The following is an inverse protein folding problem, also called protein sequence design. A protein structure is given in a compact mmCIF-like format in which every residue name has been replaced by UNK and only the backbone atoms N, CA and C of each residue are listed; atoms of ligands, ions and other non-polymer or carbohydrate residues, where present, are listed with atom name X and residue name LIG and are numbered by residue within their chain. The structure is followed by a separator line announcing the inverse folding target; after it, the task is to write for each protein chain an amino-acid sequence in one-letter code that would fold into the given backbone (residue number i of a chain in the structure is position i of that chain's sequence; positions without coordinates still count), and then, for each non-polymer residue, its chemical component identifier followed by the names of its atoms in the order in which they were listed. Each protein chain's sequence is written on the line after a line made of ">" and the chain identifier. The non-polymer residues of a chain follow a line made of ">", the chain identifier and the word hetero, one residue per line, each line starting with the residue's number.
data_IF_604627031283
#
_entry.id   IF_604627031283
#
_cell.length_a   1.000
_cell.length_b   1.000
_cell.length_c   1.000
_cell.angle_alpha   90.00
_cell.angle_beta   90.00
_cell.angle_gamma   90.00
#
_symmetry.space_group_name_H-M   'P 1'
#
loop_
_entity.id
_entity.type
_entity.pdbx_description
1 polymer ?
#
# COMPACT_ATOMS: atom_id res chain seq x y z
N UNK A 1 1.35 -14.43 16.04
CA UNK A 1 1.38 -14.31 14.35
C UNK A 1 2.24 -13.36 14.27
N UNK A 2 3.27 -13.76 13.56
CA UNK A 2 4.07 -12.47 12.79
C UNK A 2 3.30 -11.92 11.40
N UNK A 3 4.16 -10.84 11.47
CA UNK A 3 3.76 -9.68 10.04
C UNK A 3 3.46 -10.52 8.54
N UNK A 4 4.41 -11.35 8.73
CA UNK A 4 4.83 -12.05 7.57
C UNK A 4 3.26 -13.42 7.30
N UNK A 5 3.00 -13.90 8.09
CA UNK A 5 2.02 -14.59 8.77
C UNK A 5 0.20 -14.22 8.26
N UNK A 6 0.38 -12.74 8.51
CA UNK A 6 -0.77 -12.06 8.07
C UNK A 6 -0.93 -11.57 7.00
N UNK A 7 0.18 -11.08 6.14
CA UNK A 7 0.30 -10.45 4.63
C UNK A 7 0.03 -11.91 3.85
N UNK A 8 0.63 -12.91 4.63
CA UNK A 8 -0.21 -14.68 3.48
C UNK A 8 -1.55 -15.16 3.99
N UNK A 9 -2.09 -14.35 4.76
CA UNK A 9 -3.69 -14.65 5.17
C UNK A 9 -4.90 -14.55 3.55
N UNK A 10 -4.98 -14.20 2.59
CA UNK A 10 -5.37 -13.93 1.59
C UNK A 10 -6.34 -12.53 2.05
N UNK A 11 -5.91 -11.68 3.14
CA UNK A 11 -5.83 -10.20 3.10
C UNK A 11 -5.90 -9.60 2.10
N UNK A 12 -6.54 -8.33 1.88
CA UNK A 12 -6.06 -7.41 0.54
C UNK A 12 -4.77 -6.69 0.89
N UNK A 13 -3.61 -6.37 0.30
CA UNK A 13 -2.82 -5.69 0.99
C UNK A 13 -3.02 -4.25 0.14
N UNK A 14 -2.94 -3.43 0.43
CA UNK A 14 -2.22 -2.06 0.11
C UNK A 14 -1.00 -1.57 0.68
N UNK A 15 0.11 -1.50 -0.44
CA UNK A 15 1.61 -1.29 0.00
C UNK A 15 1.70 0.40 -0.45
N UNK A 16 2.14 0.45 1.05
CA UNK A 16 2.24 2.67 0.47
C UNK A 16 3.78 2.62 0.59
N UNK A 17 4.51 3.24 0.09
CA UNK A 17 6.04 3.46 -0.44
C UNK A 17 5.77 5.50 -0.18
N UNK A 18 6.95 5.80 0.41
CA UNK A 18 7.24 7.74 0.51
C UNK A 18 7.69 7.59 -0.83
N UNK A 19 8.44 6.86 -1.66
CA UNK A 19 9.37 7.31 -2.77
C UNK A 19 9.61 6.47 -3.69
N UNK A 20 10.23 6.44 -4.78
CA UNK A 20 10.51 5.74 -6.02
C UNK A 20 11.37 4.04 -5.65
N UNK A 21 11.76 4.28 -4.29
CA UNK A 21 12.96 3.25 -3.73
C UNK A 21 11.61 2.18 -3.49
N UNK A 22 10.40 2.09 -3.37
CA UNK A 22 9.41 1.00 -3.18
C UNK A 22 9.98 0.47 -2.09
N UNK A 23 10.40 0.20 -1.04
CA UNK A 23 10.83 -0.49 0.37
C UNK A 23 10.02 -0.92 0.56
N UNK A 24 8.76 -1.03 0.42
CA UNK A 24 7.28 -1.84 0.77
C UNK A 24 7.25 -2.97 0.28
N UNK A 25 7.18 -2.60 -0.97
CA UNK A 25 7.01 -3.44 -1.84
C UNK A 25 7.94 -4.54 -2.33
N UNK A 26 9.29 -4.21 -1.53
CA UNK A 26 10.36 -5.00 -1.78
C UNK A 26 10.57 -5.86 -0.76
N UNK A 27 10.36 -5.38 0.64
CA UNK A 27 10.02 -6.30 1.27
C UNK A 27 9.16 -7.73 1.35
N UNK A 28 8.02 -7.12 0.94
CA UNK A 28 6.75 -7.90 0.26
C UNK A 28 7.46 -9.20 -0.79
N UNK A 29 7.74 -8.25 -1.44
CA UNK A 29 8.16 -9.77 -2.70
C UNK A 29 9.41 -10.40 -2.44
N UNK A 30 10.44 -10.09 -0.92
CA UNK A 30 11.50 -10.80 -0.51
C UNK A 30 10.14 -12.24 0.48
N UNK A 31 9.32 -11.85 0.66
CA UNK A 31 8.43 -13.17 0.93
C UNK A 31 7.13 -13.50 0.33
N UNK A 32 7.50 -13.41 -0.88
CA UNK A 32 6.60 -14.09 -1.74
C UNK A 32 5.24 -13.21 -2.02
N UNK A 33 4.75 -12.21 -1.32
CA UNK A 33 3.92 -11.65 -1.24
C UNK A 33 3.48 -10.55 -2.47
N UNK A 34 2.49 -10.65 -2.93
CA UNK A 34 2.24 -9.46 -4.07
C UNK A 34 1.05 -8.35 -3.41
N UNK A 35 1.10 -7.16 -3.81
CA UNK A 35 -0.03 -6.11 -2.67
C UNK A 35 -1.25 -5.89 -3.74
N UNK A 36 -2.12 -5.93 -3.42
CA UNK A 36 -3.24 -5.71 -4.02
C UNK A 36 -2.64 -4.64 -5.12
N UNK A 37 -3.02 -3.58 -4.70
CA UNK A 37 -2.53 -2.06 -5.14
C UNK A 37 -1.22 -1.71 -4.60
N UNK A 38 -0.50 -0.96 -4.92
CA UNK A 38 0.52 0.18 -4.84
C UNK A 38 0.40 1.27 -4.48
N UNK A 39 0.73 1.76 -3.80
CA UNK A 39 1.12 3.58 -3.85
C UNK A 39 2.38 4.20 -3.29
N UNK A 40 2.49 5.05 -4.44
CA UNK A 40 3.85 5.69 -3.78
C UNK A 40 3.45 7.36 -4.13
N UNK A 41 3.98 8.17 -2.09
CA UNK A 41 3.03 9.30 -2.04
C UNK A 41 3.85 10.31 -2.73
N UNK A 42 4.85 10.28 -3.09
CA UNK A 42 5.55 11.57 -4.15
C UNK A 42 5.19 11.68 -5.36
N UNK A 43 3.91 10.25 -6.03
CA UNK A 43 3.67 10.59 -7.05
C UNK A 43 2.06 10.92 -6.86
N UNK A 44 1.46 11.37 -5.96
CA UNK A 44 0.27 11.75 -5.02
C UNK A 44 0.72 13.10 -4.71
N UNK A 45 2.02 13.97 -5.24
CA UNK A 45 2.24 15.00 -4.93
C UNK A 45 2.54 15.15 -3.17
N UNK A 46 2.86 14.06 -2.93
CA UNK A 46 3.63 14.27 -1.20
C UNK A 46 4.81 13.62 -1.24
N UNK A 47 5.61 15.08 -1.27
CA UNK A 47 7.05 14.70 -1.85
C UNK A 47 7.58 14.94 -0.08
N UNK A 48 8.75 14.45 -0.20
CA UNK A 48 9.45 14.64 1.52
C UNK A 48 10.11 15.69 1.72
N UNK A 49 9.98 16.64 2.52
CA UNK A 49 10.26 17.91 2.58
C UNK A 49 11.44 17.99 3.66
N UNK A 50 12.37 18.56 3.77
CA UNK A 50 13.38 18.46 4.79
C UNK A 50 12.87 20.00 6.25
N UNK A 51 12.67 18.75 7.31
CA UNK A 51 12.45 19.41 8.72
C UNK A 51 11.24 20.17 8.47
N UNK A 52 10.22 19.82 7.62
CA UNK A 52 8.97 20.57 7.52
C UNK A 52 7.56 19.00 7.33
N UNK A 53 6.82 19.24 8.02
CA UNK A 53 5.87 18.28 8.25
C UNK A 53 4.45 18.28 6.90
N UNK A 54 3.97 17.33 6.60
CA UNK A 54 2.96 17.30 5.71
C UNK A 54 2.05 18.80 6.33
N UNK A 55 1.40 19.56 5.14
CA UNK A 55 -0.26 20.32 5.65
C UNK A 55 -1.42 19.51 6.16
N UNK A 56 -2.05 19.70 6.81
CA UNK A 56 -3.29 19.23 7.21
C UNK A 56 -4.10 18.77 5.92
N UNK A 57 -4.16 19.80 5.13
CA UNK A 57 -4.49 19.16 3.55
C UNK A 57 -4.48 18.77 2.28
N UNK A 58 -2.99 18.00 2.65
CA UNK A 58 -2.06 17.46 2.21
C UNK A 58 -2.54 16.09 2.47
N UNK A 59 -2.65 16.00 3.94
CA UNK A 59 -2.70 14.49 4.30
C UNK A 59 -4.66 14.38 4.21
N UNK A 60 -5.09 15.20 4.33
CA UNK A 60 -6.91 15.15 4.56
C UNK A 60 -6.82 14.52 2.67
N UNK A 61 -6.44 15.26 1.85
CA UNK A 61 -6.39 14.87 0.85
C UNK A 61 -6.06 13.41 0.21
N UNK A 62 -5.18 12.81 0.41
CA UNK A 62 -4.18 11.68 0.98
C UNK A 62 -5.34 10.43 1.09
N UNK A 63 -5.31 11.10 2.50
CA UNK A 63 -6.64 10.19 3.29
C UNK A 63 -7.83 9.68 2.60
N UNK A 64 -8.53 10.80 1.89
CA UNK A 64 -9.80 10.43 0.84
C UNK A 64 -9.59 9.64 0.13
N UNK A 65 -8.40 9.74 -0.63
CA UNK A 65 -7.94 8.85 -2.33
C UNK A 65 -7.26 7.55 -1.32
N UNK A 66 -7.00 7.54 -0.24
CA UNK A 66 -6.85 6.47 -0.06
C UNK A 66 -7.95 5.59 0.64
N UNK A 67 -9.42 5.85 1.51
CA UNK A 67 -10.59 5.81 1.42
C UNK A 67 -11.20 5.46 0.16
N UNK A 68 -11.05 6.26 -0.88
CA UNK A 68 -11.55 5.51 -2.32
C UNK A 68 -11.16 4.28 -2.76
N UNK A 69 -9.33 3.85 -2.50
CA UNK A 69 -9.01 2.70 -2.70
C UNK A 69 -9.26 1.68 -2.13
N UNK A 70 -9.45 1.92 -0.91
CA UNK A 70 -9.76 0.34 0.21
C UNK A 70 -11.47 0.01 -0.24
N UNK A 71 -12.67 1.51 -0.61
CA UNK A 71 -13.36 0.76 -1.18
C UNK A 71 -14.26 0.81 -2.16
N UNK A 72 -12.71 0.88 -3.01
CA UNK A 72 -12.79 0.22 -4.51
C UNK A 72 -12.93 -1.45 -4.56
N UNK A 73 -13.21 -2.25 -5.79
CA UNK A 73 -13.02 -3.86 -6.38
C UNK A 73 -11.49 -3.99 -6.34
N UNK A 74 -10.22 -2.51 -6.54
CA UNK A 74 -8.88 -3.36 -6.67
C UNK A 74 -8.60 -3.85 -5.21
N UNK A 75 -9.47 -3.50 -4.09
CA UNK A 75 -9.28 -4.05 -2.53
C UNK A 75 -9.88 -5.57 -2.65
N UNK A 76 -10.31 -6.32 -3.05
CA UNK A 76 -11.00 -7.42 -3.00
C UNK A 76 -10.19 -8.43 -2.68
N UNK A 77 -10.67 -8.99 -2.10
CA UNK A 77 -9.42 -10.55 -1.58
C UNK A 77 -8.84 -11.63 -2.89
N UNK A 78 -7.82 -11.60 -3.18
CA UNK A 78 -7.28 -12.55 -4.31
C UNK A 78 -7.79 -13.65 -3.82
N UNK A 79 -8.94 -14.63 -3.82
CA UNK A 79 -9.29 -15.91 -3.88
C UNK A 79 -7.99 -16.35 -4.86
N UNK A 80 -6.63 -17.36 -3.73
CA UNK A 80 -6.19 -18.31 -4.76
C UNK A 80 -7.01 -19.14 -5.31
N UNK A 81 -7.38 -19.65 -6.53
CA UNK A 81 -7.83 -20.72 -6.93
C UNK A 81 -6.79 -21.40 -7.17
N UNK A 82 -6.68 -22.55 -6.21
CA UNK A 82 -6.14 -23.86 -5.91
C UNK A 82 -6.50 -24.42 -7.50
N UNK A 83 -5.44 -24.36 -8.71
CA UNK A 83 -5.56 -24.61 -9.50
C UNK A 83 -5.02 -26.46 -9.20
N UNK A 84 -5.96 -27.16 -9.10
CA UNK A 84 -5.80 -28.97 -9.38
C UNK A 84 -4.81 -29.02 -10.20
#
# INVERSE_FOLDING_TARGET
>A
GSLANKANSGRPILAIDGCPMHCARACLAQHGVTPNVHITLSSYGLRKRYREDCSEEETSALFEDMKSIIASDRMQPVYRLHSV
#
